data_IF_624236564732
#
_entry.id   IF_624236564732
#
_cell.length_a   1.000
_cell.length_b   1.000
_cell.length_c   1.000
_cell.angle_alpha   90.00
_cell.angle_beta   90.00
_cell.angle_gamma   90.00
#
_symmetry.space_group_name_H-M   'P 1'
#
loop_
_entity.id
_entity.type
_entity.pdbx_description
1 polymer ?
#
# COMPACT_ATOMS: atom_id res chain seq x y z
N UNK A 1 22.08 26.35 6.35
CA UNK A 1 21.38 26.09 4.83
C UNK A 1 20.03 26.21 5.59
N UNK A 2 19.08 26.71 4.83
CA UNK A 2 17.75 26.43 5.06
C UNK A 2 17.44 24.99 4.25
N UNK A 3 16.57 23.94 5.42
CA UNK A 3 16.10 22.50 4.59
C UNK A 3 15.24 22.61 4.41
N UNK A 4 14.33 22.68 3.35
CA UNK A 4 13.53 22.46 3.60
C UNK A 4 12.55 21.32 2.95
N UNK A 5 11.55 20.76 4.15
CA UNK A 5 11.07 19.51 3.71
C UNK A 5 9.37 19.58 3.03
N UNK A 6 9.30 18.58 2.21
CA UNK A 6 7.89 18.31 1.44
C UNK A 6 7.73 16.89 2.32
N UNK A 7 6.71 17.32 2.91
CA UNK A 7 5.85 16.18 3.63
C UNK A 7 4.54 15.42 2.35
N UNK A 8 4.94 14.24 2.18
CA UNK A 8 3.39 13.64 1.45
C UNK A 8 3.08 12.43 1.89
N UNK A 9 2.02 12.20 1.94
CA UNK A 9 0.81 11.11 2.76
C UNK A 9 -0.54 11.00 1.50
N UNK A 10 -0.95 9.79 1.67
CA UNK A 10 -2.66 10.21 1.10
C UNK A 10 -3.62 11.28 1.79
N UNK A 11 -4.25 11.61 0.91
CA UNK A 11 -5.14 12.65 1.31
C UNK A 11 -6.48 12.13 2.71
N UNK A 12 -6.61 11.12 2.05
CA UNK A 12 -7.55 10.24 3.10
C UNK A 12 -6.55 8.72 3.66
N UNK A 13 -6.91 8.80 5.20
CA UNK A 13 -6.78 7.79 5.57
C UNK A 13 -8.08 7.31 6.60
N UNK A 14 -8.05 6.21 6.17
CA UNK A 14 -9.60 5.72 6.22
C UNK A 14 -8.91 4.60 7.73
N UNK A 15 -9.40 4.46 8.80
CA UNK A 15 -9.00 3.25 9.86
C UNK A 15 -10.25 2.91 10.92
N UNK A 16 -10.00 2.13 11.41
CA UNK A 16 -11.02 1.34 12.25
C UNK A 16 -11.60 0.22 11.97
N UNK A 17 -12.71 -0.50 12.82
CA UNK A 17 -13.22 -1.65 12.92
C UNK A 17 -14.61 -1.27 11.60
N UNK A 18 -14.70 -1.69 10.86
CA UNK A 18 -15.35 -1.83 9.38
C UNK A 18 -14.94 -0.70 8.77
N UNK A 19 -13.67 -0.16 8.95
CA UNK A 19 -13.01 0.53 7.78
C UNK A 19 -13.56 0.30 6.08
N UNK A 20 -13.69 -0.89 5.79
CA UNK A 20 -14.29 -1.04 4.71
C UNK A 20 -15.90 -0.54 4.27
N UNK A 21 -15.93 -0.16 5.00
CA UNK A 21 -17.85 0.05 4.84
C UNK A 21 -17.26 1.78 3.92
N UNK A 22 -16.64 2.53 3.82
CA UNK A 22 -16.02 3.68 3.28
C UNK A 22 -16.40 3.41 1.94
N UNK A 23 -15.95 2.19 1.40
CA UNK A 23 -15.73 1.76 0.25
C UNK A 23 -17.22 1.50 -0.44
N UNK A 24 -18.35 1.91 0.89
CA UNK A 24 -19.43 1.89 -0.11
C UNK A 24 -20.43 3.45 -0.58
N UNK A 25 -19.48 4.16 -0.05
CA UNK A 25 -19.67 5.54 -0.41
C UNK A 25 -18.78 6.20 -1.52
N UNK A 26 -17.54 4.99 -2.08
CA UNK A 26 -16.76 5.39 -2.94
C UNK A 26 -17.50 6.64 -4.14
N UNK A 27 -17.21 7.00 -4.82
CA UNK A 27 -17.81 7.90 -6.30
C UNK A 27 -16.61 7.30 -7.24
N UNK A 28 -17.45 7.52 -8.69
CA UNK A 28 -16.95 6.87 -9.63
C UNK A 28 -17.58 5.69 -10.14
N UNK A 29 -16.84 5.15 -11.31
CA UNK A 29 -17.54 4.33 -12.30
C UNK A 29 -17.33 3.04 -12.39
N UNK A 30 -15.72 2.84 -12.52
CA UNK A 30 -15.36 1.66 -12.40
C UNK A 30 -13.82 1.50 -11.58
N UNK A 31 -13.83 0.15 -11.45
CA UNK A 31 -12.72 0.02 -9.81
C UNK A 31 -11.77 -1.27 -10.63
N UNK A 32 -10.87 -1.26 -10.57
CA UNK A 32 -10.03 -2.17 -10.78
C UNK A 32 -8.87 -2.62 -9.73
N UNK A 33 -9.53 -3.88 -9.37
CA UNK A 33 -8.91 -4.23 -8.11
C UNK A 33 -8.06 -5.28 -8.23
N UNK A 34 -6.63 -4.96 -8.18
CA UNK A 34 -4.83 -5.73 -8.22
C UNK A 34 -5.00 -6.65 -6.83
N UNK A 35 -4.90 -7.96 -7.06
CA UNK A 35 -4.80 -8.45 -5.50
C UNK A 35 -3.80 -9.69 -5.58
N UNK A 36 -3.57 -10.73 -4.97
CA UNK A 36 -3.24 -12.17 -5.04
C UNK A 36 -4.36 -13.60 -5.03
N UNK A 37 -3.98 -14.41 -5.01
CA UNK A 37 -5.07 -15.64 -4.86
C UNK A 37 -5.24 -15.99 -3.45
N UNK A 38 -4.41 -15.22 -2.92
CA UNK A 38 -4.23 -15.77 -1.03
C UNK A 38 -5.64 -14.53 -0.67
N UNK A 39 -5.57 -13.31 -1.14
CA UNK A 39 -6.95 -13.12 -0.48
C UNK A 39 -8.27 -13.23 -1.06
N UNK A 40 -8.33 -13.52 -2.51
CA UNK A 40 -9.71 -14.74 -3.04
C UNK A 40 -9.95 -16.03 -2.04
N UNK A 41 -8.93 -16.61 -1.43
CA UNK A 41 -8.81 -17.82 -1.27
C UNK A 41 -9.80 -17.55 0.50
N UNK A 42 -9.14 -16.26 1.22
CA UNK A 42 -9.75 -16.29 2.82
C UNK A 42 -10.75 -15.40 2.70
N UNK A 43 -11.84 -14.93 1.36
CA UNK A 43 -12.82 -14.18 1.01
C UNK A 43 -12.52 -12.76 1.49
N UNK A 44 -10.99 -12.35 1.59
CA UNK A 44 -10.98 -10.66 1.61
C UNK A 44 -11.54 -10.10 0.20
N UNK A 45 -11.04 -10.63 -1.03
CA UNK A 45 -11.74 -9.93 -2.00
C UNK A 45 -12.93 -9.67 -2.51
N UNK A 46 -13.95 -10.88 -1.93
CA UNK A 46 -15.37 -10.82 -2.01
C UNK A 46 -15.59 -10.13 -0.96
N UNK A 47 -15.21 -9.50 0.15
CA UNK A 47 -15.86 -8.75 0.67
C UNK A 47 -15.16 -7.35 0.10
N UNK A 48 -14.37 -6.98 -0.19
CA UNK A 48 -13.79 -5.47 -0.94
C UNK A 48 -15.29 -5.71 -2.69
N UNK A 49 -15.36 -6.93 -2.69
CA UNK A 49 -16.00 -6.57 -4.32
C UNK A 49 -17.25 -6.32 -3.89
N UNK A 50 -18.07 -6.55 -2.97
CA UNK A 50 -19.24 -6.55 -2.13
C UNK A 50 -19.74 -5.27 -2.02
N UNK A 51 -18.99 -4.15 -1.02
CA UNK A 51 -18.88 -3.18 -1.05
C UNK A 51 -18.76 -1.94 -2.37
N UNK A 52 -17.91 -2.47 -3.02
CA UNK A 52 -17.56 -1.15 -4.19
C UNK A 52 -19.26 -1.25 -5.22
N UNK A 53 -19.39 -3.16 -5.31
CA UNK A 53 -20.63 -2.77 -5.57
C UNK A 53 -21.86 -2.28 -5.06
N UNK A 54 -21.87 -1.98 -3.90
CA UNK A 54 -23.26 -1.57 -3.20
C UNK A 54 -22.78 -0.07 -3.50
N UNK A 55 -21.70 0.59 -3.74
CA UNK A 55 -21.19 1.84 -4.09
C UNK A 55 -21.88 2.04 -5.88
N UNK A 56 -22.00 1.26 -6.65
CA UNK A 56 -22.45 1.26 -7.71
C UNK A 56 -21.42 1.29 -8.63
N UNK A 57 -20.34 0.66 -8.57
CA UNK A 57 -19.05 0.72 -9.23
C UNK A 57 -19.02 -0.44 -10.02
N UNK A 58 -18.83 -0.38 -11.19
CA UNK A 58 -18.58 -1.57 -12.27
C UNK A 58 -17.05 -2.00 -11.44
N UNK A 59 -16.84 -3.56 -11.43
CA UNK A 59 -15.54 -4.20 -10.99
C UNK A 59 -14.98 -5.16 -11.68
N UNK A 60 -13.81 -4.96 -12.18
CA UNK A 60 -12.88 -5.86 -12.54
C UNK A 60 -11.47 -6.54 -11.76
N UNK A 61 -11.15 -7.63 -11.91
CA UNK A 61 -10.28 -7.86 -11.13
C UNK A 61 -9.49 -8.20 -11.77
N UNK A 62 -7.75 -8.39 -11.14
CA UNK A 62 -6.58 -9.02 -11.55
C UNK A 62 -6.25 -9.81 -10.14
N UNK A 63 -5.96 -10.94 -10.21
CA UNK A 63 -5.46 -11.65 -8.89
C UNK A 63 -4.56 -12.45 -9.42
N UNK A 64 -3.47 -12.12 -10.32
CA UNK A 64 -2.43 -12.89 -10.24
C UNK A 64 -1.14 -12.37 -9.33
N UNK A 65 -1.15 -11.52 -8.75
CA UNK A 65 -0.02 -11.16 -8.14
C UNK A 65 0.53 -12.02 -7.32
N UNK A 66 2.26 -12.65 -7.55
CA UNK A 66 2.60 -13.15 -7.16
C UNK A 66 3.75 -12.29 -5.95
N UNK A 67 4.52 -12.44 -4.98
CA UNK A 67 5.43 -12.20 -4.34
C UNK A 67 6.62 -12.24 -5.01
N UNK A 68 7.07 -10.91 -4.45
CA UNK A 68 8.53 -10.05 -5.39
C UNK A 68 7.72 -10.26 -6.86
N UNK A 69 6.75 -9.37 -7.01
CA UNK A 69 5.99 -9.27 -8.41
C UNK A 69 7.12 -8.79 -9.54
N UNK A 70 6.97 -9.19 -10.58
CA UNK A 70 7.61 -9.03 -11.91
C UNK A 70 7.16 -7.60 -13.02
N UNK A 71 7.74 -7.82 -13.92
CA UNK A 71 7.77 -6.82 -14.59
C UNK A 71 6.46 -7.43 -15.53
N UNK A 72 6.94 -8.31 -16.00
CA UNK A 72 6.01 -9.38 -16.87
C UNK A 72 4.09 -9.46 -15.94
N UNK A 73 4.18 -9.32 -14.80
CA UNK A 73 2.58 -9.17 -14.09
C UNK A 73 2.22 -7.99 -14.08
N UNK A 74 2.89 -6.74 -13.83
CA UNK A 74 2.58 -5.44 -14.15
C UNK A 74 2.24 -5.35 -15.32
N UNK A 75 3.15 -5.77 -16.69
CA UNK A 75 2.32 -5.45 -17.73
C UNK A 75 1.10 -6.20 -18.51
N UNK A 76 1.00 -7.52 -17.49
CA UNK A 76 -0.68 -7.73 -18.20
C UNK A 76 -1.81 -7.43 -17.01
N UNK A 77 -1.40 -6.39 -15.84
CA UNK A 77 -2.37 -5.98 -15.09
C UNK A 77 -2.80 -4.50 -15.89
N UNK A 78 -1.83 -4.08 -16.74
CA UNK A 78 -1.99 -2.61 -17.50
C UNK A 78 -2.72 -2.81 -18.55
N UNK A 79 -2.92 -4.60 -19.39
CA UNK A 79 -3.76 -4.73 -20.13
C UNK A 79 -5.26 -4.63 -19.77
N UNK A 80 -5.16 -5.55 -18.74
CA UNK A 80 -6.10 -5.32 -18.05
C UNK A 80 -7.27 -3.69 -17.82
N UNK A 81 -6.21 -3.35 -17.11
CA UNK A 81 -6.86 -1.84 -17.12
C UNK A 81 -6.91 -0.97 -18.11
N UNK A 82 -6.00 -0.88 -19.49
CA UNK A 82 -6.57 -0.77 -20.59
C UNK A 82 -7.66 -1.35 -21.57
N UNK A 83 -8.22 -1.88 -21.31
CA UNK A 83 -10.07 -2.77 -21.25
C UNK A 83 -10.44 -1.81 -21.04
N UNK A 84 -10.89 -2.47 -19.65
CA UNK A 84 -11.59 -1.92 -18.51
C UNK A 84 -11.98 -0.58 -18.45
N UNK A 85 -10.88 0.14 -18.35
CA UNK A 85 -10.66 1.68 -18.60
C UNK A 85 -11.38 2.05 -16.92
N UNK A 86 -10.63 1.89 -15.52
CA UNK A 86 -11.09 2.24 -14.29
C UNK A 86 -11.16 3.46 -14.38
N UNK A 87 -11.79 3.72 -13.40
CA UNK A 87 -11.43 5.17 -12.67
C UNK A 87 -10.97 5.84 -11.32
N UNK A 88 -10.89 3.85 -10.31
CA UNK A 88 -10.65 3.40 -9.61
C UNK A 88 -9.56 2.13 -10.32
N UNK A 89 -8.15 2.36 -9.42
CA UNK A 89 -7.06 1.69 -9.51
C UNK A 89 -7.07 0.82 -8.10
N UNK A 90 -7.01 -0.29 -7.34
CA UNK A 90 -7.21 -0.36 -6.05
C UNK A 90 -6.37 -1.85 -5.58
N UNK A 91 -5.23 -1.63 -4.84
CA UNK A 91 -4.27 -2.65 -4.67
C UNK A 91 -4.80 -2.65 -3.28
N UNK A 92 -5.10 -4.25 -3.05
CA UNK A 92 -5.37 -5.04 -1.85
C UNK A 92 -4.71 -5.97 -1.69
N UNK A 93 -4.16 -5.85 -1.11
CA UNK A 93 -3.26 -7.29 -0.40
C UNK A 93 -1.60 -6.93 0.51
N UNK A 94 -0.80 -7.41 0.53
CA UNK A 94 0.88 -6.79 0.93
C UNK A 94 1.34 -5.45 -0.03
N UNK A 95 2.02 -5.48 0.45
CA UNK A 95 3.43 -4.81 -0.86
C UNK A 95 3.23 -5.04 -2.09
N UNK A 96 3.38 -6.22 -2.39
CA UNK A 96 3.78 -6.65 -3.67
C UNK A 96 1.66 -6.42 -4.60
N UNK A 97 0.93 -6.40 -4.02
CA UNK A 97 -0.47 -6.19 -4.21
C UNK A 97 -0.26 -4.53 -4.81
N UNK A 98 -0.13 -4.05 -3.78
CA UNK A 98 -0.03 -2.30 -3.75
C UNK A 98 0.97 -1.64 -4.52
N UNK A 99 2.32 -2.19 -4.84
CA UNK A 99 3.38 -1.72 -5.72
C UNK A 99 2.95 -2.35 -7.32
N UNK A 100 2.64 -3.62 -7.77
CA UNK A 100 1.52 -3.90 -8.87
C UNK A 100 1.09 -2.49 -9.61
N UNK A 101 0.09 -2.21 -8.22
CA UNK A 101 -0.98 -1.56 -8.43
C UNK A 101 -0.72 -0.23 -8.71
N UNK A 102 0.60 0.61 -7.90
CA UNK A 102 1.09 1.67 -8.15
C UNK A 102 1.87 1.89 -9.92
N UNK A 103 2.70 0.82 -10.11
CA UNK A 103 2.68 0.04 -11.33
C UNK A 103 1.98 0.79 -12.72
N UNK A 104 0.67 -0.08 -12.31
CA UNK A 104 -0.39 0.12 -13.20
C UNK A 104 -0.65 1.27 -13.33
N UNK A 105 -0.75 1.84 -12.32
CA UNK A 105 -1.75 3.53 -12.09
C UNK A 105 -0.67 4.51 -12.98
N UNK A 106 0.50 4.23 -12.98
CA UNK A 106 1.83 5.18 -13.83
C UNK A 106 1.23 4.56 -15.16
N UNK A 107 1.04 3.28 -15.46
CA UNK A 107 1.45 2.79 -17.00
C UNK A 107 0.51 3.26 -17.48
N UNK A 108 -0.91 3.33 -16.89
CA UNK A 108 -2.72 3.47 -17.24
C UNK A 108 -2.68 4.80 -17.86
N UNK A 109 -2.15 5.79 -16.68
CA UNK A 109 -2.20 7.63 -16.71
C UNK A 109 -1.67 7.96 -18.00
N UNK A 110 -0.32 7.02 -18.08
CA UNK A 110 0.87 7.49 -19.22
C UNK A 110 1.75 6.57 -19.97
N UNK A 111 1.18 5.92 -21.06
CA UNK A 111 1.22 4.98 -21.78
C UNK A 111 2.48 5.05 -22.62
N UNK A 112 3.05 6.43 -22.36
CA UNK A 112 4.19 6.73 -22.99
C UNK A 112 5.44 7.03 -22.10
N UNK A 113 5.70 6.49 -20.95
CA UNK A 113 6.31 6.28 -20.00
C UNK A 113 6.63 4.78 -20.12
N UNK A 114 7.77 4.79 -19.71
CA UNK A 114 8.32 3.13 -19.45
C UNK A 114 8.32 2.49 -17.89
N UNK A 115 8.44 1.56 -17.80
CA UNK A 115 8.31 1.12 -16.17
C UNK A 115 9.82 1.71 -15.46
N UNK A 116 10.74 1.59 -16.18
CA UNK A 116 12.11 1.38 -16.04
C UNK A 116 11.99 3.60 -15.85
N UNK A 117 11.53 4.22 -16.78
CA UNK A 117 11.53 5.32 -16.24
C UNK A 117 10.90 6.30 -15.12
N UNK A 118 10.02 5.42 -14.14
CA UNK A 118 9.42 5.97 -13.09
C UNK A 118 10.67 6.51 -11.87
N UNK A 119 10.79 7.81 -11.93
CA UNK A 119 11.65 8.16 -11.59
C UNK A 119 11.61 9.66 -10.89
N UNK A 120 11.90 9.72 -9.18
CA UNK A 120 11.39 11.10 -8.38
C UNK A 120 12.04 12.47 -9.27
N UNK A 121 13.49 11.95 -10.50
CA UNK A 121 12.96 13.60 -11.51
C UNK A 121 11.87 13.55 -12.77
N UNK A 122 11.18 12.59 -12.25
CA UNK A 122 10.31 12.69 -13.98
C UNK A 122 8.68 13.10 -13.40
N UNK A 123 7.92 14.91 -14.23
CA UNK A 123 6.76 14.42 -13.60
C UNK A 123 6.05 13.89 -13.97
N UNK A 124 5.02 13.05 -13.83
CA UNK A 124 4.15 11.84 -14.43
C UNK A 124 2.50 12.73 -15.09
N UNK A 125 2.43 13.82 -14.06
CA UNK A 125 0.72 14.25 -14.26
C UNK A 125 -0.38 13.57 -13.78
N UNK A 126 -0.39 12.95 -13.11
CA UNK A 126 -0.83 11.66 -13.07
C UNK A 126 -2.58 11.88 -12.18
N UNK A 127 -3.46 11.47 -11.99
CA UNK A 127 -4.79 11.45 -11.87
C UNK A 127 -5.82 12.49 -13.29
N UNK A 128 -5.22 11.71 -14.32
CA UNK A 128 -6.05 12.11 -14.87
C UNK A 128 -7.46 11.65 -15.89
N UNK A 129 -7.00 10.10 -15.63
CA UNK A 129 -8.28 8.98 -15.74
C UNK A 129 -8.39 8.07 -14.72
N UNK A 130 -7.70 8.12 -13.61
CA UNK A 130 -8.26 7.21 -12.37
C UNK A 130 -7.46 7.83 -10.94
N UNK A 131 -7.82 6.79 -9.92
CA UNK A 131 -7.52 7.14 -8.62
C UNK A 131 -6.58 6.36 -8.05
N UNK A 132 -6.14 6.15 -7.11
CA UNK A 132 -5.28 5.09 -6.87
C UNK A 132 -5.68 4.81 -4.71
N UNK A 133 -6.00 3.60 -4.74
CA UNK A 133 -6.77 3.57 -3.12
C UNK A 133 -5.88 1.91 -2.80
N UNK A 134 -5.32 2.10 -1.93
CA UNK A 134 -4.31 1.32 -0.89
C UNK A 134 -5.67 0.71 -0.23
N UNK A 135 -5.61 -1.13 -0.04
CA UNK A 135 -5.97 -1.49 1.42
C UNK A 135 -5.12 -2.58 1.62
N UNK A 136 -4.61 -2.10 2.82
CA UNK A 136 -3.29 -3.03 3.14
C UNK A 136 -4.08 -4.77 3.92
N UNK A 137 -3.83 -5.37 3.62
CA UNK A 137 -3.81 -6.56 4.55
C UNK A 137 -2.48 -7.02 5.37
N UNK A 138 -1.48 -7.08 5.42
CA UNK A 138 -0.71 -6.56 6.38
C UNK A 138 -0.35 -5.55 7.24
N UNK A 139 0.74 -5.77 8.40
CA UNK A 139 1.10 -4.92 8.90
C UNK A 139 2.41 -4.47 9.05
N UNK A 140 2.83 -4.14 7.97
CA UNK A 140 4.86 -4.11 7.79
C UNK A 140 4.75 -2.92 7.04
N UNK A 141 5.06 -3.43 5.55
CA UNK A 141 5.94 -3.01 4.23
C UNK A 141 5.41 -0.84 4.23
N UNK A 142 4.41 -0.88 4.36
CA UNK A 142 4.05 0.64 4.51
C UNK A 142 4.01 1.17 3.31
N UNK A 143 3.60 0.19 1.92
CA UNK A 143 3.48 0.41 0.89
C UNK A 143 1.96 1.14 0.61
N UNK A 144 1.29 0.64 1.46
CA UNK A 144 -0.37 1.63 1.27
C UNK A 144 0.06 3.20 1.10
N UNK A 145 0.96 3.41 2.19
CA UNK A 145 1.12 5.24 2.22
C UNK A 145 2.45 5.84 1.26
N UNK A 146 3.36 4.93 1.16
CA UNK A 146 4.75 5.16 0.37
C UNK A 146 4.48 5.79 -0.98
N UNK A 147 6.04 6.64 -1.71
CA UNK A 147 5.87 6.66 -2.91
C UNK A 147 6.83 5.84 -3.59
N UNK A 148 7.09 4.73 -3.13
CA UNK A 148 8.37 3.49 -3.47
C UNK A 148 7.46 2.88 -4.37
N UNK A 149 8.00 1.92 -5.17
CA UNK A 149 7.43 0.94 -6.02
C UNK A 149 8.57 -0.23 -6.30
N UNK A 150 8.53 -1.26 -5.89
CA UNK A 150 9.62 -2.53 -5.92
C UNK A 150 9.26 -3.43 -6.64
N UNK A 151 9.19 -3.86 -7.93
CA UNK A 151 9.12 -5.00 -9.12
C UNK A 151 10.50 -5.68 -9.40
N UNK A 152 10.42 -6.86 -9.32
CA UNK A 152 11.33 -7.80 -9.53
C UNK A 152 11.47 -7.77 -11.48
N UNK A 153 13.13 -7.34 -11.77
CA UNK A 153 13.40 -7.42 -13.64
C UNK A 153 13.44 -9.18 -13.35
N UNK A 154 12.95 -9.98 -14.34
CA UNK A 154 13.09 -11.07 -14.33
C UNK A 154 14.61 -11.77 -15.62
N UNK A 155 14.48 -10.48 -16.15
CA UNK A 155 15.60 -10.84 -17.53
C UNK A 155 17.40 -10.33 -16.72
N UNK A 156 17.24 -9.39 -16.00
CA UNK A 156 18.77 -9.33 -15.26
C UNK A 156 18.73 -9.31 -13.61
N UNK A 157 17.54 -10.32 -13.16
CA UNK A 157 17.23 -11.20 -11.58
C UNK A 157 18.00 -9.89 -10.64
N UNK A 158 16.83 -8.59 -11.06
CA UNK A 158 17.09 -7.54 -10.08
C UNK A 158 16.12 -7.08 -9.35
N UNK A 159 16.19 -6.73 -8.26
CA UNK A 159 15.04 -5.50 -8.41
C UNK A 159 14.69 -3.97 -8.58
N UNK A 160 13.81 -3.43 -9.34
CA UNK A 160 13.89 -2.25 -9.93
C UNK A 160 13.44 -1.68 -8.47
N UNK A 161 13.99 -0.54 -7.52
CA UNK A 161 13.77 0.99 -6.72
C UNK A 161 13.42 1.73 -7.65
N UNK A 162 11.65 1.99 -7.96
CA UNK A 162 11.20 2.80 -9.04
C UNK A 162 10.45 3.65 -7.54
N UNK A 163 10.65 5.33 -7.78
CA UNK A 163 9.88 6.08 -6.83
C UNK A 163 9.14 7.32 -7.66
N UNK A 164 8.33 8.08 -7.19
CA UNK A 164 7.63 8.98 -7.28
C UNK A 164 6.08 9.47 -6.19
N UNK A 165 6.43 10.98 -5.77
CA UNK A 165 5.62 11.28 -4.89
C UNK A 165 3.95 11.14 -5.14
N UNK A 166 4.07 11.13 -7.06
CA UNK A 166 2.61 10.71 -7.34
C UNK A 166 1.70 9.49 -7.05
N UNK A 167 2.69 8.34 -6.89
CA UNK A 167 2.42 7.40 -6.57
C UNK A 167 1.45 7.12 -5.21
N UNK A 168 1.95 7.72 -4.30
CA UNK A 168 0.80 7.88 -2.90
C UNK A 168 0.06 8.05 -3.65
N UNK A 169 -1.05 7.02 -2.68
CA UNK A 169 -2.35 6.83 -2.81
C UNK A 169 -3.47 7.57 -2.61
N UNK A 170 -4.63 8.04 -2.86
CA UNK A 170 -5.62 9.07 -2.68
C UNK A 170 -5.77 8.34 -1.60
N UNK A 171 -6.28 7.50 -1.01
CA UNK A 171 -7.14 6.64 -0.33
C UNK A 171 -6.10 5.41 0.11
N UNK A 172 -6.09 5.46 1.59
CA UNK A 172 -5.50 4.22 2.17
C UNK A 172 -6.79 3.72 3.33
N UNK A 173 -7.17 2.21 3.51
CA UNK A 173 -8.28 1.80 4.05
C UNK A 173 -7.56 0.63 4.68
N UNK A 174 -7.43 0.79 6.31
CA UNK A 174 -6.93 0.28 6.69
C UNK A 174 -7.95 -0.68 8.41
N UNK A 175 -8.86 -0.96 7.61
CA UNK A 175 -9.58 -2.27 8.65
C UNK A 175 -8.91 -3.46 8.85
N UNK A 176 -8.98 -3.06 10.38
CA UNK A 176 -8.12 -4.23 11.36
C UNK A 176 -8.10 -5.93 11.29
N UNK A 177 -9.71 -5.84 10.52
CA UNK A 177 -10.31 -7.69 10.31
C UNK A 177 -9.54 -8.01 9.29
N UNK A 178 -8.57 -7.15 8.47
CA UNK A 178 -7.76 -7.63 7.57
C UNK A 178 -6.69 -8.46 7.82
N UNK A 179 -5.77 -7.67 8.86
CA UNK A 179 -4.41 -8.17 9.16
C UNK A 179 -5.07 -9.58 10.42
N UNK A 180 -6.05 -9.39 11.08
CA UNK A 180 -6.30 -10.58 12.01
C UNK A 180 -6.40 -11.99 11.03
N UNK A 181 -6.33 -11.98 9.78
CA UNK A 181 -5.62 -13.15 9.30
C UNK A 181 -4.64 -13.75 8.84
N UNK A 182 -3.71 -13.14 9.68
CA UNK A 182 -2.18 -13.46 9.07
C UNK A 182 -1.45 -14.60 10.18
N UNK A 183 -0.67 -15.70 9.81
CA UNK A 183 -0.15 -16.52 10.33
C UNK A 183 0.87 -15.90 11.85
N UNK A 184 0.99 -16.36 12.90
CA UNK A 184 1.81 -15.92 13.98
C UNK A 184 3.07 -15.40 13.31
N UNK A 185 3.62 -16.15 12.15
CA UNK A 185 5.27 -16.23 11.26
C UNK A 185 5.41 -14.85 10.99
N UNK A 186 3.72 -14.67 10.00
CA UNK A 186 3.97 -13.56 9.36
C UNK A 186 3.61 -11.91 9.98
N UNK A 187 2.68 -12.25 10.99
CA UNK A 187 2.41 -10.90 12.08
C UNK A 187 4.15 -11.01 13.07
N UNK A 188 4.81 -11.57 13.15
CA UNK A 188 5.82 -11.57 13.87
C UNK A 188 6.67 -10.81 12.55
N UNK A 189 7.16 -11.69 11.25
CA UNK A 189 7.78 -10.71 10.29
C UNK A 189 8.03 -9.64 9.60
N UNK A 190 5.90 -9.32 9.88
CA UNK A 190 5.88 -8.14 9.23
C UNK A 190 6.09 -6.89 10.50
N UNK A 191 5.18 -7.01 11.56
CA UNK A 191 6.19 -6.49 12.85
C UNK A 191 7.15 -5.75 12.97
N UNK A 192 8.17 -6.65 12.67
CA UNK A 192 9.76 -6.34 12.81
C UNK A 192 9.82 -5.58 11.48
N UNK A 193 9.47 -5.71 10.23
CA UNK A 193 9.62 -4.64 9.25
C UNK A 193 9.43 -3.68 9.42
N UNK A 194 8.02 -3.01 9.94
CA UNK A 194 7.21 -2.22 10.61
C UNK A 194 8.39 -1.31 11.50
N UNK A 195 8.36 -2.39 12.76
CA UNK A 195 9.55 -1.46 13.39
C UNK A 195 11.18 -1.00 12.80
N UNK A 196 11.53 -1.72 11.89
CA UNK A 196 12.72 -1.12 11.44
C UNK A 196 12.41 -0.27 10.69
N UNK A 197 11.64 -0.32 9.80
CA UNK A 197 11.30 1.31 8.95
C UNK A 197 11.10 2.15 10.45
N UNK A 198 10.52 2.26 11.10
CA UNK A 198 10.15 3.24 12.23
C UNK A 198 11.57 3.55 12.70
N UNK A 199 12.51 2.77 13.00
CA UNK A 199 13.87 3.14 13.63
C UNK A 199 14.90 3.49 12.66
N UNK A 200 14.81 3.82 11.62
CA UNK A 200 15.19 4.02 10.14
C UNK A 200 15.25 4.92 10.52
N UNK A 201 13.66 5.41 10.07
CA UNK A 201 13.02 6.89 9.63
C UNK A 201 13.57 8.08 10.57
N UNK A 202 13.80 7.53 12.05
CA UNK A 202 14.24 8.04 13.47
C UNK A 202 15.54 8.30 13.63
N UNK A 203 16.60 7.52 13.16
CA UNK A 203 17.61 7.37 12.91
C UNK A 203 18.54 8.53 11.73
N UNK A 204 17.30 8.40 10.53
CA UNK A 204 17.85 9.01 9.00
C UNK A 204 18.36 10.63 9.18
N UNK A 205 19.55 11.08 8.51
CA UNK A 205 19.64 12.14 8.17
C UNK A 205 18.94 13.06 7.51
N UNK A 206 17.73 12.48 7.00
CA UNK A 206 16.12 13.34 6.99
C UNK A 206 15.55 13.38 7.22
N UNK A 207 15.50 13.07 8.91
CA UNK A 207 14.67 13.16 9.57
C UNK A 207 13.96 14.59 10.04
N UNK A 208 12.55 14.68 10.26
CA UNK A 208 11.96 16.19 10.45
C UNK A 208 10.64 15.69 11.40
N UNK A 209 10.31 16.78 11.98
CA UNK A 209 9.33 17.07 13.56
C UNK A 209 8.20 16.08 13.13
N UNK A 210 7.69 15.51 11.65
CA UNK A 210 6.70 15.15 11.33
C UNK A 210 6.91 13.76 11.09
N UNK A 211 7.66 13.11 10.82
CA UNK A 211 8.50 11.83 10.45
C UNK A 211 9.07 11.49 11.79
N UNK A 212 9.61 12.03 12.73
CA UNK A 212 9.75 12.00 14.46
C UNK A 212 8.73 11.56 14.81
N UNK A 213 7.46 12.42 15.06
CA UNK A 213 6.55 11.98 15.92
C UNK A 213 5.57 10.66 15.35
N UNK A 214 5.81 10.36 14.29
CA UNK A 214 5.09 9.52 13.60
C UNK A 214 5.75 7.90 14.22
N UNK A 215 7.24 8.01 13.74
CA UNK A 215 7.90 7.10 14.04
C UNK A 215 8.38 6.67 15.55
N UNK A 216 8.04 7.65 16.38
CA UNK A 216 8.31 7.36 18.01
C UNK A 216 6.78 6.91 18.25
N UNK A 217 5.64 6.93 17.75
CA UNK A 217 4.55 6.62 17.79
C UNK A 217 4.29 4.92 17.40
N UNK A 218 5.10 4.94 16.38
CA UNK A 218 5.15 3.80 15.81
C UNK A 218 5.86 2.60 16.95
N UNK A 219 7.30 2.79 17.07
CA UNK A 219 8.00 1.98 17.34
C UNK A 219 7.51 1.34 19.27
N UNK A 220 6.87 2.91 19.85
CA UNK A 220 5.94 2.60 21.02
C UNK A 220 4.93 1.46 21.24
N UNK A 221 4.24 1.59 20.10
CA UNK A 221 3.16 0.46 19.71
C UNK A 221 2.79 -0.57 19.94
N UNK A 222 4.72 -1.02 18.64
CA UNK A 222 5.05 -2.02 18.00
C UNK A 222 6.04 -2.78 19.21
N UNK A 223 6.23 -2.36 20.11
CA UNK A 223 6.59 -2.93 20.79
C UNK A 223 6.14 -3.48 22.19
N UNK A 224 4.66 -2.22 22.29
CA UNK A 224 3.60 -2.69 23.18
C UNK A 224 2.50 -4.09 22.61
N UNK A 225 2.10 -4.19 21.22
CA UNK A 225 1.10 -4.48 20.81
C UNK A 225 1.75 -5.58 19.49
N UNK A 226 3.03 -5.92 19.49
CA UNK A 226 3.45 -6.67 18.45
C UNK A 226 3.64 -7.92 19.28
N UNK A 227 4.06 -8.99 20.32
CA UNK A 227 4.29 -9.55 21.49
C UNK A 227 2.08 -10.09 21.54
N UNK A 228 1.60 -9.32 21.87
CA UNK A 228 -0.29 -9.65 22.09
C UNK A 228 -0.71 -9.93 20.87
N UNK A 229 -0.22 -9.75 19.89
CA UNK A 229 -0.66 -9.85 18.38
C UNK A 229 -0.22 -11.59 18.00
N UNK A 230 0.89 -11.58 18.08
CA UNK A 230 1.61 -12.97 17.57
C UNK A 230 1.46 -13.98 18.77
N UNK A 231 1.10 -13.63 19.77
CA UNK A 231 0.44 -14.70 20.88
C UNK A 231 -0.88 -15.24 20.74
N UNK A 232 -1.37 -13.76 20.42
CA UNK A 232 -2.89 -14.60 20.23
C UNK A 232 -3.79 -13.34 18.79
N UNK A 233 -3.58 -13.98 17.70
CA UNK A 233 -4.16 -13.47 16.59
C UNK A 233 -5.19 -12.67 16.65
N UNK A 234 -6.20 -13.07 17.38
CA UNK A 234 -7.61 -12.64 17.52
C UNK A 234 -7.65 -11.36 18.89
N UNK A 235 -6.42 -11.10 18.91
CA UNK A 235 -6.48 -9.67 20.03
C UNK A 235 -6.78 -8.50 18.85
N UNK A 236 -8.03 -8.40 18.83
CA UNK A 236 -8.83 -7.19 18.07
C UNK A 236 -8.12 -5.47 18.09
N UNK A 237 -7.42 -5.41 19.28
CA UNK A 237 -6.98 -4.15 19.44
C UNK A 237 -5.28 -3.90 19.46
N UNK A 238 -4.86 -5.38 19.37
CA UNK A 238 -3.40 -5.54 18.90
C UNK A 238 -3.50 -5.73 17.66
N UNK A 239 -4.41 -5.81 17.01
CA UNK A 239 -3.86 -5.73 15.34
C UNK A 239 -4.41 -4.27 14.65
N UNK A 240 -5.33 -3.90 15.29
CA UNK A 240 -5.52 -2.28 14.77
C UNK A 240 -4.42 -1.50 15.79
N UNK A 241 -4.00 -1.60 16.28
CA UNK A 241 -2.70 -0.51 16.82
C UNK A 241 -1.33 -1.28 15.96
N UNK A 242 -1.24 -2.21 15.82
CA UNK A 242 -0.07 -2.67 14.88
C UNK A 242 -0.16 -2.39 13.34
N UNK A 243 -1.70 -2.80 12.75
CA UNK A 243 -2.07 -2.06 11.28
C UNK A 243 -1.76 -0.39 11.44
N UNK A 244 -2.39 0.04 12.43
CA UNK A 244 -2.02 1.81 12.14
C UNK A 244 -0.72 2.45 12.39
N UNK A 245 0.12 1.71 13.44
CA UNK A 245 2.01 1.95 13.57
C UNK A 245 2.41 1.07 12.70
N UNK A 246 2.37 0.49 11.36
CA UNK A 246 3.10 0.14 10.25
C UNK A 246 2.71 1.16 9.14
N UNK A 247 1.22 1.61 8.97
CA UNK A 247 1.04 3.00 7.96
C UNK A 247 1.81 3.94 8.41
N UNK A 248 1.91 4.47 9.72
CA UNK A 248 2.52 5.64 10.51
C UNK A 248 4.20 5.46 10.21
N UNK A 249 4.68 4.06 10.49
CA UNK A 249 5.90 3.84 10.11
C UNK A 249 6.59 3.89 8.16
N UNK A 250 5.26 3.69 7.87
CA UNK A 250 5.10 3.93 6.35
C UNK A 250 4.95 5.45 5.92
N UNK A 251 5.03 6.35 6.66
CA UNK A 251 4.55 7.76 6.39
C UNK A 251 5.83 8.17 6.90
N UNK A 252 6.54 7.54 7.86
CA UNK A 252 7.47 8.77 8.51
C UNK A 252 8.88 8.23 7.96
N UNK A 253 8.96 6.95 7.18
CA UNK A 253 9.84 6.04 6.19
C UNK A 253 9.93 6.57 4.78
N UNK A 254 8.33 6.86 4.55
CA UNK A 254 8.22 7.90 2.92
C UNK A 254 8.42 9.27 3.24
N UNK A 255 9.05 9.78 4.35
CA UNK A 255 8.86 11.01 4.49
C UNK A 255 10.49 11.64 5.12
N UNK A 256 11.64 10.40 5.39
CA UNK A 256 12.76 10.99 5.83
C UNK A 256 13.52 9.96 5.37
N UNK A 257 13.29 9.23 4.70
CA UNK A 257 14.04 7.75 3.98
C UNK A 257 14.65 6.99 5.24
N UNK A 258 15.34 5.69 4.86
CA UNK A 258 15.66 4.84 5.68
C UNK A 258 16.98 4.85 5.96
N UNK A 259 17.65 3.67 6.81
CA UNK A 259 19.24 4.02 6.67
C UNK A 259 19.57 4.53 7.82
#
# INVERSE_FOLDING_TARGET
MVVLWEITLPRTIVTGENALEYLEGLGGHKALVITDQVMRSLGILDRVLERLRKAGLEVEVFDQVEPEPSKRIVMKAVEVARSFEPDWIIGLGGGSCMDVAKAVFVLYERPDVALEDISPLVELGLRKKARLLNIPTTSGTGADVTWAIVITDEEVKRKMELASREVVADITVLDPSLPASMPPRLTADTGIDALTHAIEAYTSQWRNDFSDALALWAIRTIFKYLPRAYENGQDMEAREKLHNAATMAGIAFGNAQIG
#
